data_IF_812997403259
#
_entry.id   IF_812997403259
#
_cell.length_a   1.000
_cell.length_b   1.000
_cell.length_c   1.000
_cell.angle_alpha   90.00
_cell.angle_beta   90.00
_cell.angle_gamma   90.00
#
_symmetry.space_group_name_H-M   'P 1'
#
loop_
_entity.id
_entity.type
_entity.pdbx_description
1 polymer ?
#
# COMPACT_ATOMS: atom_id res chain seq x y z
N UNK A 1 -19.32 1.99 12.00
CA UNK A 1 -18.34 1.44 11.29
C UNK A 1 -18.20 2.35 9.95
N UNK A 2 -17.19 2.32 9.60
CA UNK A 2 -17.29 2.73 7.91
C UNK A 2 -17.36 1.77 6.94
N UNK A 3 -17.93 2.33 5.83
CA UNK A 3 -18.48 1.38 4.75
C UNK A 3 -16.95 1.36 3.98
N UNK A 4 -16.69 0.18 3.41
CA UNK A 4 -16.27 0.08 2.11
C UNK A 4 -17.44 0.80 0.75
N UNK A 5 -17.27 1.25 0.07
CA UNK A 5 -18.12 2.29 -1.11
C UNK A 5 -17.05 1.79 -2.38
N UNK A 6 -17.47 1.61 -3.66
CA UNK A 6 -16.88 0.48 -5.00
C UNK A 6 -16.98 2.07 -5.51
N UNK A 7 -16.22 2.82 -6.02
CA UNK A 7 -15.99 3.86 -6.84
C UNK A 7 -16.23 3.94 -8.32
N UNK A 8 -15.52 2.52 -8.96
CA UNK A 8 -15.16 2.11 -10.06
C UNK A 8 -13.86 1.51 -10.39
N UNK A 9 -13.72 0.97 -11.80
CA UNK A 9 -12.62 -0.17 -11.84
C UNK A 9 -12.01 0.47 -13.27
N UNK A 10 -10.82 0.39 -13.32
CA UNK A 10 -9.98 0.66 -14.86
C UNK A 10 -9.55 -0.69 -15.05
N UNK A 11 -9.51 -0.96 -16.48
CA UNK A 11 -8.87 -1.80 -17.40
C UNK A 11 -7.18 -1.37 -17.85
N UNK A 12 -6.57 -2.01 -17.99
CA UNK A 12 -4.90 -1.37 -18.30
C UNK A 12 -4.31 -2.78 -19.20
N UNK A 13 -4.08 -1.46 -20.55
CA UNK A 13 -2.73 -2.82 -20.72
C UNK A 13 -1.73 -3.53 -20.11
N UNK A 14 -1.13 -2.17 -19.51
CA UNK A 14 0.44 -2.44 -18.82
C UNK A 14 0.12 -1.91 -17.19
N UNK A 15 1.38 -2.23 -16.74
CA UNK A 15 1.48 -1.19 -14.90
C UNK A 15 2.43 -0.34 -14.97
N UNK A 16 2.65 0.42 -16.25
CA UNK A 16 3.65 1.45 -16.24
C UNK A 16 3.61 2.73 -15.52
N UNK A 17 4.16 3.83 -14.76
CA UNK A 17 4.53 5.07 -14.81
C UNK A 17 2.96 5.55 -15.35
N UNK A 18 2.74 6.24 -16.49
CA UNK A 18 2.05 6.64 -17.67
C UNK A 18 1.04 6.41 -17.21
N UNK A 19 0.47 4.71 -17.20
CA UNK A 19 -0.79 4.27 -17.29
C UNK A 19 -1.29 4.89 -15.63
N UNK A 20 -0.73 4.17 -14.93
CA UNK A 20 -1.34 4.60 -13.15
C UNK A 20 -1.34 6.25 -13.41
N UNK A 21 -0.63 6.40 -13.98
CA UNK A 21 -0.60 7.98 -13.92
C UNK A 21 -2.46 8.88 -14.71
N UNK A 22 -2.50 8.07 -15.94
CA UNK A 22 -3.63 8.55 -16.24
C UNK A 22 -4.83 8.27 -15.25
N UNK A 23 -4.60 7.13 -14.96
CA UNK A 23 -5.69 6.28 -13.73
C UNK A 23 -6.29 7.15 -12.52
N UNK A 24 -5.16 7.67 -12.12
CA UNK A 24 -5.48 8.48 -11.10
C UNK A 24 -5.58 10.15 -11.36
N UNK A 25 -5.26 10.19 -12.81
CA UNK A 25 -5.62 11.59 -13.07
C UNK A 25 -7.42 11.69 -13.67
N UNK A 26 -7.82 10.77 -13.77
CA UNK A 26 -9.01 10.50 -13.98
C UNK A 26 -9.88 10.18 -13.31
N UNK A 27 -9.61 9.76 -11.89
CA UNK A 27 -9.86 9.23 -10.61
C UNK A 27 -10.03 10.97 -10.38
N UNK A 28 -8.96 11.97 -9.98
CA UNK A 28 -9.26 12.87 -9.70
C UNK A 28 -10.10 13.57 -9.83
N UNK A 29 -10.53 13.76 -11.27
CA UNK A 29 -11.38 14.99 -11.72
C UNK A 29 -12.62 14.30 -11.72
N UNK A 30 -12.78 12.63 -11.33
CA UNK A 30 -14.35 12.56 -11.16
C UNK A 30 -14.21 12.71 -9.87
N UNK A 31 -13.66 12.94 -8.80
CA UNK A 31 -13.88 13.31 -7.52
C UNK A 31 -13.66 14.84 -7.13
N UNK A 32 -13.48 15.58 -8.47
CA UNK A 32 -13.82 16.95 -8.46
C UNK A 32 -12.79 18.04 -8.57
N UNK A 33 -11.55 17.27 -8.27
CA UNK A 33 -10.14 17.50 -8.35
C UNK A 33 -9.68 17.22 -6.96
N UNK A 34 -10.08 17.21 -5.79
CA UNK A 34 -10.24 16.86 -5.00
C UNK A 34 -9.63 15.79 -4.07
N UNK A 35 -7.99 15.91 -4.01
CA UNK A 35 -6.97 15.03 -3.29
C UNK A 35 -7.80 14.30 -2.31
N UNK A 36 -7.65 12.91 -2.31
CA UNK A 36 -7.80 11.85 -0.53
C UNK A 36 -6.43 12.29 0.32
N UNK A 37 -7.23 12.08 1.12
CA UNK A 37 -5.85 12.18 2.47
C UNK A 37 -5.11 11.17 2.20
N UNK A 38 -5.47 9.92 2.31
CA UNK A 38 -4.39 8.73 2.42
C UNK A 38 -5.44 7.97 1.36
N UNK A 39 -3.80 7.28 0.67
CA UNK A 39 -4.11 6.21 0.05
C UNK A 39 -3.58 4.98 -0.05
N UNK A 40 -4.31 3.69 0.03
CA UNK A 40 -3.60 2.33 0.23
C UNK A 40 -2.78 1.48 -0.86
N UNK A 41 -1.89 1.62 -1.38
CA UNK A 41 -1.88 0.37 -2.31
C UNK A 41 -1.23 -0.97 -1.60
N UNK A 42 -0.41 -1.54 -3.06
CA UNK A 42 0.49 -2.35 -2.48
C UNK A 42 1.82 -1.80 -3.16
N UNK A 43 2.81 -2.62 -2.46
CA UNK A 43 4.04 -1.91 -2.92
C UNK A 43 4.57 -2.07 -4.29
N UNK A 44 4.07 -1.77 -5.29
CA UNK A 44 4.30 -1.50 -6.77
C UNK A 44 4.99 0.07 -7.07
N UNK A 45 6.28 0.00 -7.78
CA UNK A 45 7.01 1.13 -7.72
C UNK A 45 6.37 2.37 -8.58
N UNK A 46 6.14 1.49 -9.80
CA UNK A 46 5.52 2.15 -11.18
C UNK A 46 4.26 3.04 -10.24
N UNK A 47 3.22 2.31 -9.71
CA UNK A 47 2.26 3.01 -9.17
C UNK A 47 2.88 3.84 -7.96
N UNK A 48 3.65 3.85 -7.03
CA UNK A 48 4.04 4.73 -6.12
C UNK A 48 4.36 5.89 -6.65
N UNK A 49 5.63 5.77 -7.83
CA UNK A 49 5.82 7.17 -8.67
C UNK A 49 4.90 8.27 -8.96
N UNK A 50 3.54 7.07 -9.93
CA UNK A 50 2.50 7.70 -10.53
C UNK A 50 1.89 8.60 -8.73
N UNK A 51 1.55 7.56 -7.71
CA UNK A 51 1.07 8.78 -6.62
C UNK A 51 1.62 9.61 -6.69
N UNK A 52 3.15 10.02 -6.83
CA UNK A 52 3.58 10.77 -6.02
C UNK A 52 3.52 12.36 -7.15
N UNK A 53 3.51 11.89 -8.44
CA UNK A 53 3.22 12.75 -9.80
C UNK A 53 1.58 13.42 -9.55
N UNK A 54 0.91 12.82 -9.52
CA UNK A 54 -0.70 12.88 -9.41
C UNK A 54 -1.55 12.95 -8.01
N UNK A 55 -0.69 12.82 -6.87
CA UNK A 55 -1.60 12.52 -5.35
C UNK A 55 -0.71 13.44 -4.30
N UNK A 56 -0.01 15.23 -4.49
CA UNK A 56 1.29 15.52 -4.19
C UNK A 56 0.86 15.64 -3.10
N UNK A 57 -0.34 16.10 -2.37
CA UNK A 57 -0.83 16.26 -0.73
C UNK A 57 -1.34 14.91 -0.69
N UNK A 58 -1.12 13.69 -1.15
CA UNK A 58 -1.69 12.43 0.26
C UNK A 58 -0.54 11.53 0.57
N UNK A 59 -0.91 11.07 1.50
CA UNK A 59 -0.22 10.24 2.54
C UNK A 59 -0.08 9.02 1.42
N UNK A 60 0.51 8.46 1.22
CA UNK A 60 0.58 7.18 0.48
C UNK A 60 1.13 5.92 1.74
N UNK A 61 0.54 5.13 1.59
CA UNK A 61 0.75 3.77 2.81
C UNK A 61 0.89 2.57 2.20
N UNK A 62 1.63 1.84 2.05
CA UNK A 62 1.73 0.38 1.36
C UNK A 62 0.89 -0.31 2.27
N UNK A 63 -0.37 -1.43 1.28
CA UNK A 63 -1.29 -2.52 1.91
C UNK A 63 -0.51 -3.57 2.85
N UNK A 64 -0.70 -3.19 4.34
CA UNK A 64 -0.52 -4.02 5.02
C UNK A 64 -0.44 -5.62 4.93
N UNK A 65 -1.61 -5.97 4.17
CA UNK A 65 -1.98 -7.32 3.57
C UNK A 65 -0.74 -7.65 2.87
N UNK A 66 -0.46 -7.07 1.61
CA UNK A 66 0.61 -7.75 0.68
C UNK A 66 2.01 -7.42 1.55
N UNK A 67 1.99 -6.46 2.05
CA UNK A 67 3.28 -6.41 3.31
C UNK A 67 3.83 -7.73 4.06
N UNK A 68 3.08 -8.23 4.06
CA UNK A 68 2.82 -9.48 5.51
C UNK A 68 3.15 -10.52 4.16
N UNK A 69 2.47 -10.80 3.27
CA UNK A 69 2.12 -11.72 2.14
C UNK A 69 4.06 -11.94 1.58
N UNK A 70 4.01 -10.89 0.92
CA UNK A 70 5.58 -10.63 0.94
C UNK A 70 6.76 -10.82 1.33
N UNK A 71 6.97 -10.75 2.68
CA UNK A 71 7.62 -11.02 3.52
C UNK A 71 7.58 -12.62 4.28
N UNK A 72 6.43 -13.07 4.29
CA UNK A 72 6.19 -14.60 4.39
C UNK A 72 6.75 -15.29 3.10
N UNK A 73 6.43 -14.86 1.84
CA UNK A 73 6.87 -15.88 0.73
C UNK A 73 8.29 -15.35 0.06
N UNK A 74 8.86 -14.26 0.63
CA UNK A 74 10.62 -14.12 0.82
C UNK A 74 11.32 -14.95 1.95
N UNK A 75 10.80 -15.22 2.79
CA UNK A 75 11.57 -15.56 4.13
C UNK A 75 10.69 -16.82 4.94
N UNK A 76 9.92 -17.59 4.17
CA UNK A 76 9.06 -18.84 4.74
C UNK A 76 10.13 -19.47 5.25
N UNK A 77 11.03 -19.54 4.40
CA UNK A 77 12.03 -21.10 4.84
C UNK A 77 12.82 -20.30 6.69
N UNK A 78 12.92 -19.04 6.91
CA UNK A 78 13.84 -18.63 8.13
C UNK A 78 11.91 -18.20 9.03
N UNK A 79 11.09 -18.62 8.75
CA UNK A 79 10.07 -18.57 9.39
C UNK A 79 9.52 -19.77 10.07
N UNK A 80 9.61 -21.00 9.41
CA UNK A 80 9.20 -21.95 9.10
C UNK A 80 11.09 -22.61 10.39
N UNK A 81 11.97 -21.96 10.38
CA UNK A 81 12.61 -22.48 10.98
C UNK A 81 12.58 -21.78 12.66
N UNK A 82 11.87 -21.10 12.59
CA UNK A 82 12.07 -20.30 13.89
C UNK A 82 10.64 -20.07 14.18
N UNK A 83 10.39 -21.10 15.16
CA UNK A 83 8.86 -20.80 15.77
C UNK A 83 8.46 -19.48 16.72
N UNK A 84 7.18 -18.77 16.19
CA UNK A 84 7.28 -17.46 16.54
C UNK A 84 7.45 -16.54 16.02
N UNK A 85 8.53 -16.61 15.44
CA UNK A 85 9.14 -15.05 14.55
C UNK A 85 7.83 -14.49 13.38
N UNK A 86 7.15 -15.19 12.79
CA UNK A 86 6.23 -15.00 11.77
C UNK A 86 5.42 -14.39 12.50
N UNK A 87 5.08 -14.73 13.89
CA UNK A 87 4.10 -14.29 14.43
C UNK A 87 4.54 -12.96 15.30
N UNK A 88 5.92 -12.78 16.22
CA UNK A 88 6.42 -11.65 16.45
C UNK A 88 6.19 -10.49 15.50
N UNK A 89 6.65 -11.10 13.79
CA UNK A 89 6.34 -9.53 12.99
C UNK A 89 5.23 -9.57 12.78
N UNK A 90 4.48 -10.12 12.63
CA UNK A 90 3.06 -9.93 12.49
C UNK A 90 2.40 -8.89 13.56
N UNK A 91 2.63 -9.10 14.29
CA UNK A 91 2.30 -8.25 15.87
C UNK A 91 3.07 -6.58 15.75
N UNK A 92 4.86 -6.76 15.53
CA UNK A 92 5.29 -5.70 15.10
C UNK A 92 4.50 -4.84 13.98
N UNK A 93 4.16 -5.42 12.51
CA UNK A 93 3.74 -4.83 11.69
C UNK A 93 2.16 -4.28 11.86
N UNK A 94 1.65 -5.48 12.54
CA UNK A 94 -0.14 -4.64 12.55
C UNK A 94 -0.19 -3.69 13.82
N UNK A 95 1.03 -3.52 14.95
CA UNK A 95 0.98 -2.66 16.17
C UNK A 95 1.72 -1.49 16.11
N UNK A 96 2.25 -0.89 15.03
CA UNK A 96 3.13 0.14 14.66
C UNK A 96 2.17 0.83 14.16
N UNK A 97 1.99 2.35 14.29
CA UNK A 97 1.35 3.29 13.84
C UNK A 97 1.87 4.17 12.80
N UNK A 98 3.58 4.04 13.56
CA UNK A 98 4.64 5.66 13.00
C UNK A 98 5.83 4.45 12.82
N UNK A 99 6.50 5.35 12.15
CA UNK A 99 8.28 4.78 11.61
C UNK A 99 8.55 4.53 12.76
N UNK A 100 8.60 5.68 14.15
CA UNK A 100 9.57 5.48 14.94
C UNK A 100 8.76 4.19 16.10
N UNK A 101 7.66 4.20 15.81
CA UNK A 101 7.01 2.75 16.80
C UNK A 101 7.29 1.51 16.00
N UNK A 102 7.84 1.54 15.04
CA UNK A 102 8.13 0.42 13.76
C UNK A 102 9.33 -0.11 14.54
N UNK A 103 10.03 0.92 14.55
CA UNK A 103 11.39 0.96 14.93
C UNK A 103 12.12 0.56 16.10
N UNK A 104 11.20 1.15 17.26
CA UNK A 104 11.34 0.16 18.59
C UNK A 104 11.22 -0.89 18.80
N UNK A 105 10.00 -1.44 18.58
CA UNK A 105 9.19 -2.84 18.47
C UNK A 105 10.31 -3.62 17.63
N UNK A 106 10.57 -3.14 16.67
CA UNK A 106 11.39 -4.13 15.80
C UNK A 106 12.73 -4.54 16.13
#
# INVERSE_FOLDING_TARGET
MPKVVFFGCAFLHDETIETFKWVFESFLEAMGGKHPKTIITDQDKAMQSAIQLVFKNTRHMNCLFHIKTKCYNKNGKVFAANNGLYEDFKDIVNNSLIVEEFERMW
#
